data_IF_327906431923
#
_entry.id   IF_327906431923
#
_cell.length_a   1.000
_cell.length_b   1.000
_cell.length_c   1.000
_cell.angle_alpha   90.00
_cell.angle_beta   90.00
_cell.angle_gamma   90.00
#
_symmetry.space_group_name_H-M   'P 1'
#
loop_
_entity.id
_entity.type
_entity.pdbx_description
1 polymer ?
#
# COMPACT_ATOMS: atom_id res chain seq x y z
N UNK A 1 -31.63 -32.80 2.68
CA UNK A 1 -32.82 -32.22 3.03
C UNK A 1 -33.55 -33.16 2.83
N UNK A 2 -34.70 -33.65 3.44
CA UNK A 2 -36.06 -34.74 2.77
C UNK A 2 -36.80 -33.92 2.01
N UNK A 3 -36.55 -34.75 0.87
CA UNK A 3 -37.72 -34.33 -0.18
C UNK A 3 -38.88 -34.47 0.28
N UNK A 4 -39.81 -33.62 0.32
CA UNK A 4 -41.10 -34.52 0.61
C UNK A 4 -41.95 -34.17 -0.57
N UNK A 5 -41.87 -35.62 -1.37
CA UNK A 5 -41.89 -36.24 -2.60
C UNK A 5 -43.92 -35.43 -2.97
N UNK A 6 -44.13 -35.01 -3.73
CA UNK A 6 -45.56 -34.40 -4.18
C UNK A 6 -46.25 -35.37 -4.16
N UNK A 7 -47.53 -35.92 -3.76
CA UNK A 7 -48.18 -37.42 -3.53
C UNK A 7 -49.26 -37.15 -4.76
N UNK A 8 -49.02 -37.42 -6.22
CA UNK A 8 -50.12 -37.05 -6.98
C UNK A 8 -50.98 -37.76 -6.94
N UNK A 9 -51.44 -39.04 -6.29
CA UNK A 9 -52.33 -39.92 -6.30
C UNK A 9 -53.18 -39.13 -5.22
N UNK A 10 -52.87 -38.57 -3.29
CA UNK A 10 -53.55 -38.19 -2.48
C UNK A 10 -53.87 -36.65 -3.28
N UNK A 11 -53.20 -36.14 -4.30
CA UNK A 11 -54.55 -34.79 -4.59
C UNK A 11 -54.81 -34.85 -5.63
N UNK A 12 -55.21 -36.13 -6.41
CA UNK A 12 -56.17 -36.35 -7.10
C UNK A 12 -57.08 -36.70 -6.89
N UNK A 13 -57.36 -37.84 -5.80
CA UNK A 13 -58.43 -38.14 -4.60
C UNK A 13 -59.10 -36.97 -4.03
N UNK A 14 -58.30 -36.17 -3.68
CA UNK A 14 -58.56 -35.03 -3.10
C UNK A 14 -59.54 -34.13 -4.29
N UNK A 15 -58.94 -33.72 -5.20
CA UNK A 15 -60.10 -33.55 -6.26
C UNK A 15 -61.32 -34.24 -7.01
N UNK A 16 -61.29 -35.56 -7.02
CA UNK A 16 -62.71 -36.38 -6.68
C UNK A 16 -63.22 -36.18 -5.94
N UNK A 17 -62.88 -36.42 -4.32
CA UNK A 17 -63.98 -35.69 -3.12
C UNK A 17 -64.91 -35.18 -3.51
N UNK A 18 -63.70 -33.70 -4.46
CA UNK A 18 -64.36 -32.29 -4.33
C UNK A 18 -65.58 -32.21 -5.11
N UNK A 19 -65.60 -33.22 -6.02
CA UNK A 19 -66.87 -33.01 -7.12
C UNK A 19 -66.04 -32.74 -8.77
N UNK A 20 -64.70 -32.76 -8.81
CA UNK A 20 -63.78 -33.17 -10.04
C UNK A 20 -64.13 -34.19 -10.72
N UNK A 21 -64.62 -34.77 -11.93
CA UNK A 21 -64.51 -35.78 -12.32
C UNK A 21 -62.84 -36.55 -12.46
N UNK A 22 -63.14 -37.86 -12.72
CA UNK A 22 -62.06 -38.60 -12.56
C UNK A 22 -60.82 -38.09 -13.68
N UNK A 23 -61.25 -37.73 -14.66
CA UNK A 23 -60.01 -37.96 -15.88
C UNK A 23 -59.66 -36.35 -15.75
N UNK A 24 -60.49 -35.47 -15.37
CA UNK A 24 -60.25 -34.20 -14.61
C UNK A 24 -58.77 -34.35 -13.58
N UNK A 25 -59.20 -34.58 -12.60
CA UNK A 25 -58.42 -34.94 -10.98
C UNK A 25 -57.08 -35.35 -11.53
N UNK A 26 -57.15 -36.79 -12.19
CA UNK A 26 -55.64 -37.26 -12.30
C UNK A 26 -54.86 -36.02 -13.41
N UNK A 27 -55.24 -35.32 -14.50
CA UNK A 27 -54.90 -34.46 -15.18
C UNK A 27 -54.38 -33.15 -14.84
N UNK A 28 -55.25 -32.69 -13.55
CA UNK A 28 -54.45 -31.94 -12.96
C UNK A 28 -53.08 -31.95 -12.16
N UNK A 29 -53.44 -32.72 -11.49
CA UNK A 29 -52.59 -33.36 -10.39
C UNK A 29 -51.03 -33.77 -11.38
N UNK A 30 -51.34 -34.12 -12.29
CA UNK A 30 -50.09 -35.10 -13.19
C UNK A 30 -49.76 -33.66 -13.53
N UNK A 31 -50.52 -32.68 -14.11
CA UNK A 31 -49.87 -31.06 -14.51
C UNK A 31 -49.27 -30.57 -13.67
N UNK A 32 -49.56 -30.51 -12.39
CA UNK A 32 -49.13 -29.84 -11.19
C UNK A 32 -47.61 -30.62 -10.66
N UNK A 33 -48.29 -31.95 -10.78
CA UNK A 33 -46.84 -32.38 -10.62
C UNK A 33 -45.19 -32.27 -11.38
N UNK A 34 -45.48 -32.55 -12.74
CA UNK A 34 -44.81 -31.91 -13.48
C UNK A 34 -44.09 -30.73 -13.14
N UNK A 35 -45.64 -29.57 -13.02
CA UNK A 35 -44.31 -28.26 -12.79
C UNK A 35 -43.53 -27.91 -11.61
N UNK A 36 -43.57 -28.42 -10.70
CA UNK A 36 -43.38 -29.14 -9.49
C UNK A 36 -42.12 -29.87 -9.68
N UNK A 37 -42.07 -30.66 -10.46
CA UNK A 37 -40.77 -31.50 -10.69
C UNK A 37 -39.59 -30.13 -11.38
N UNK A 38 -40.27 -29.81 -12.55
CA UNK A 38 -39.37 -28.93 -12.97
C UNK A 38 -38.88 -28.12 -12.28
N UNK A 39 -39.70 -26.92 -11.20
CA UNK A 39 -39.33 -26.18 -10.54
C UNK A 39 -38.43 -26.73 -9.34
N UNK A 40 -38.76 -27.91 -8.66
CA UNK A 40 -37.63 -28.75 -7.74
C UNK A 40 -36.29 -28.59 -8.43
N UNK A 41 -36.10 -29.31 -9.50
CA UNK A 41 -35.15 -29.65 -9.98
C UNK A 41 -34.44 -28.38 -10.91
N UNK A 42 -34.61 -26.74 -11.21
CA UNK A 42 -34.79 -25.61 -11.03
C UNK A 42 -33.75 -24.98 -9.88
N UNK A 43 -34.49 -25.49 -8.82
CA UNK A 43 -34.10 -24.59 -7.51
C UNK A 43 -32.35 -25.67 -6.98
N UNK A 44 -32.69 -26.94 -6.93
CA UNK A 44 -31.53 -27.70 -6.74
C UNK A 44 -30.45 -27.09 -7.41
N UNK A 45 -30.52 -26.81 -8.96
CA UNK A 45 -29.47 -26.89 -9.86
C UNK A 45 -28.89 -25.53 -8.89
N UNK A 46 -29.66 -24.62 -8.85
CA UNK A 46 -29.55 -22.89 -8.64
C UNK A 46 -29.18 -23.27 -6.77
N UNK A 47 -29.76 -24.12 -6.11
CA UNK A 47 -28.44 -23.87 -5.04
C UNK A 47 -27.21 -24.45 -4.79
N UNK A 48 -26.93 -25.76 -6.07
CA UNK A 48 -25.88 -26.34 -6.49
C UNK A 48 -24.76 -25.08 -7.19
N UNK A 49 -24.86 -24.22 -7.84
CA UNK A 49 -24.60 -23.14 -8.55
C UNK A 49 -24.38 -21.88 -7.15
N UNK A 50 -24.84 -21.93 -6.56
CA UNK A 50 -24.94 -20.72 -5.40
C UNK A 50 -23.52 -21.20 -4.59
N UNK A 51 -23.74 -22.45 -4.05
CA UNK A 51 -23.14 -23.08 -3.42
C UNK A 51 -21.24 -23.46 -3.39
N UNK A 52 -21.47 -23.89 -5.16
CA UNK A 52 -20.23 -23.58 -5.76
C UNK A 52 -19.54 -21.79 -5.78
N UNK A 53 -20.87 -20.56 -5.95
CA UNK A 53 -20.52 -19.26 -6.18
C UNK A 53 -19.63 -18.90 -5.05
N UNK A 54 -20.28 -19.50 -3.78
CA UNK A 54 -19.39 -19.21 -2.69
C UNK A 54 -18.04 -19.20 -1.72
N UNK A 55 -18.29 -21.02 -1.97
CA UNK A 55 -16.92 -21.24 -2.46
C UNK A 55 -15.84 -20.86 -2.69
N UNK A 56 -15.89 -20.33 -4.55
CA UNK A 56 -15.24 -19.76 -5.09
C UNK A 56 -15.18 -18.30 -4.37
N UNK A 57 -15.89 -17.42 -3.94
CA UNK A 57 -15.95 -16.26 -3.50
C UNK A 57 -14.72 -16.24 -2.34
N UNK A 58 -15.23 -17.22 -1.54
CA UNK A 58 -14.18 -17.54 -0.30
C UNK A 58 -12.79 -17.90 -0.76
N UNK A 59 -11.97 -18.30 -1.96
CA UNK A 59 -10.90 -18.96 -2.01
C UNK A 59 -10.22 -16.99 -2.70
N UNK A 60 -11.38 -16.82 -3.51
CA UNK A 60 -10.87 -15.19 -3.90
C UNK A 60 -10.87 -14.22 -3.00
N UNK A 61 -11.76 -14.26 -2.37
CA UNK A 61 -11.29 -13.56 -0.76
C UNK A 61 -9.84 -13.68 0.02
N UNK A 62 -9.66 -15.27 0.04
CA UNK A 62 -8.27 -15.64 0.60
C UNK A 62 -7.19 -14.96 -0.28
N UNK A 63 -7.13 -14.95 -1.55
CA UNK A 63 -6.26 -15.21 -2.72
C UNK A 63 -5.92 -13.17 -2.24
N UNK A 64 -7.16 -12.60 -2.13
CA UNK A 64 -7.05 -10.97 -2.41
C UNK A 64 -6.72 -10.65 -1.14
N UNK A 65 -6.86 -10.97 0.03
CA UNK A 65 -6.48 -11.02 1.48
C UNK A 65 -4.78 -11.44 1.29
N UNK A 66 -3.91 -12.60 0.48
CA UNK A 66 -2.85 -12.65 0.69
C UNK A 66 -2.52 -11.65 -0.19
N UNK A 67 -2.77 -11.39 -1.24
CA UNK A 67 -2.02 -10.10 -2.16
C UNK A 67 -1.75 -8.83 -1.52
N UNK A 68 -2.63 -8.55 -1.02
CA UNK A 68 -2.95 -7.34 0.27
C UNK A 68 -1.90 -7.41 0.94
N UNK A 69 -1.64 -8.65 1.72
CA UNK A 69 -0.79 -8.29 2.82
C UNK A 69 0.89 -8.68 2.18
N UNK A 70 1.18 -9.26 0.98
CA UNK A 70 2.24 -8.56 0.03
C UNK A 70 2.32 -7.90 0.22
N UNK A 71 1.71 -6.58 -0.44
CA UNK A 71 1.84 -5.20 -0.67
C UNK A 71 2.12 -4.52 0.42
N UNK A 72 1.22 -4.67 1.69
CA UNK A 72 1.77 -3.84 2.60
C UNK A 72 2.97 -4.13 3.20
N UNK A 73 3.87 -5.91 2.97
CA UNK A 73 5.02 -6.21 3.44
C UNK A 73 6.34 -5.33 2.55
N UNK A 74 5.55 -5.51 1.09
CA UNK A 74 6.53 -4.73 -0.02
C UNK A 74 6.66 -3.40 0.27
N UNK A 75 5.74 -2.45 0.83
CA UNK A 75 5.31 -1.24 0.80
C UNK A 75 6.05 -1.08 2.32
N UNK A 76 6.13 -1.52 3.47
CA UNK A 76 7.02 -1.51 4.11
C UNK A 76 8.46 -1.55 4.36
N UNK A 77 8.99 -2.47 3.13
CA UNK A 77 10.62 -2.84 3.12
C UNK A 77 10.81 -1.73 2.42
N UNK A 78 10.18 -0.82 1.38
CA UNK A 78 10.39 0.14 0.59
C UNK A 78 10.44 1.35 0.84
N UNK A 79 9.44 1.91 1.98
CA UNK A 79 9.45 2.86 3.00
C UNK A 79 10.65 2.80 3.83
N UNK A 80 11.25 1.55 4.69
CA UNK A 80 12.19 1.41 5.21
C UNK A 80 13.69 1.66 4.82
N UNK A 81 13.59 1.43 3.15
CA UNK A 81 14.81 1.55 2.22
C UNK A 81 15.05 2.85 1.73
N UNK A 82 14.00 3.71 1.96
CA UNK A 82 13.51 4.87 1.20
C UNK A 82 14.44 5.61 2.70
N UNK A 83 13.47 5.52 3.82
CA UNK A 83 14.10 6.07 5.55
C UNK A 83 15.68 5.87 5.56
N UNK A 84 16.04 5.11 4.98
CA UNK A 84 17.75 4.78 5.22
C UNK A 84 18.71 5.34 4.18
N UNK A 85 18.22 5.47 3.10
CA UNK A 85 18.87 6.38 1.88
C UNK A 85 18.77 8.14 2.82
N UNK A 86 17.65 8.13 3.25
CA UNK A 86 17.19 9.75 3.84
C UNK A 86 18.53 9.93 4.98
N UNK A 87 18.44 8.86 5.55
CA UNK A 87 19.65 9.24 6.86
C UNK A 87 21.05 9.20 6.29
N UNK A 88 21.49 8.45 4.95
CA UNK A 88 22.44 8.22 4.10
C UNK A 88 22.64 9.75 4.14
N UNK A 89 22.08 10.52 3.25
CA UNK A 89 22.11 11.89 2.72
C UNK A 89 22.08 12.59 3.59
N UNK A 90 21.67 12.70 4.86
CA UNK A 90 22.02 13.14 6.01
C UNK A 90 23.20 13.23 6.28
N UNK A 91 23.34 12.20 6.68
CA UNK A 91 25.08 11.86 7.07
C UNK A 91 26.09 12.89 6.38
N UNK A 92 25.99 12.62 4.81
CA UNK A 92 26.75 12.68 3.72
C UNK A 92 26.66 14.24 3.89
N UNK A 93 25.45 15.06 4.08
CA UNK A 93 25.04 16.53 4.13
C UNK A 93 26.05 17.40 5.02
N UNK A 94 26.03 16.56 6.72
CA UNK A 94 26.60 16.61 7.55
C UNK A 94 28.18 16.76 7.32
N UNK A 95 28.77 15.91 6.99
CA UNK A 95 29.69 15.53 6.46
C UNK A 95 30.40 16.95 5.60
N UNK A 96 29.73 17.06 4.44
CA UNK A 96 29.70 18.28 3.74
C UNK A 96 29.70 18.76 4.26
N UNK A 97 29.11 19.78 5.03
CA UNK A 97 28.78 20.82 5.84
C UNK A 97 30.44 20.88 6.70
N UNK A 98 30.48 19.92 7.87
CA UNK A 98 31.80 20.01 8.50
C UNK A 98 33.31 20.81 7.77
N UNK A 99 33.29 19.40 6.40
CA UNK A 99 34.13 19.76 5.17
C UNK A 99 34.36 21.28 5.12
N UNK A 100 32.71 22.25 4.58
CA UNK A 100 33.13 23.15 4.30
C UNK A 100 33.65 24.29 5.44
N UNK A 101 33.24 24.31 7.14
CA UNK A 101 33.61 24.71 7.39
C UNK A 101 34.85 24.31 7.97
N UNK A 102 35.83 23.41 7.74
CA UNK A 102 37.34 23.56 7.93
C UNK A 102 37.77 23.98 7.05
N UNK A 103 37.62 23.82 5.44
CA UNK A 103 37.97 24.92 5.15
C UNK A 103 38.16 26.05 4.92
N UNK A 104 36.69 26.95 5.54
CA UNK A 104 36.47 27.98 5.60
C UNK A 104 37.52 28.73 6.49
N UNK A 105 37.36 28.04 8.05
CA UNK A 105 39.02 28.08 9.18
C UNK A 105 40.19 28.09 8.59
N UNK A 106 40.50 26.78 7.43
CA UNK A 106 41.92 27.36 7.33
C UNK A 106 42.04 28.57 6.14
N UNK A 107 41.11 28.89 5.30
CA UNK A 107 41.53 30.02 4.40
C UNK A 107 40.86 31.50 5.75
N UNK A 108 40.00 30.95 6.70
CA UNK A 108 40.64 32.31 7.97
C UNK A 108 42.04 32.24 8.52
N UNK A 109 42.88 31.73 8.37
CA UNK A 109 44.24 31.03 9.49
C UNK A 109 45.04 32.25 8.46
N UNK A 110 45.13 31.36 7.40
CA UNK A 110 45.70 32.21 5.96
C UNK A 110 45.70 33.70 6.06
N UNK A 111 44.07 34.12 5.59
CA UNK A 111 43.94 35.51 5.72
C UNK A 111 45.05 36.45 7.10
N UNK A 112 44.49 35.66 8.37
CA UNK A 112 45.24 36.52 9.52
C UNK A 112 46.96 36.22 9.38
N UNK A 113 47.26 35.08 9.10
CA UNK A 113 48.81 34.74 8.71
C UNK A 113 49.47 36.15 7.71
N UNK A 114 48.50 36.37 6.72
CA UNK A 114 48.93 37.27 5.35
C UNK A 114 48.92 38.73 6.43
N UNK A 115 48.15 39.43 7.08
CA UNK A 115 47.45 40.18 7.95
C UNK A 115 48.14 40.43 8.72
N UNK A 116 49.45 39.77 9.60
CA UNK A 116 49.97 40.05 10.26
C UNK A 116 51.52 40.51 9.76
N UNK A 117 51.77 39.24 8.79
CA UNK A 117 53.19 39.41 7.79
C UNK A 117 52.91 41.24 7.19
N UNK A 118 51.83 41.57 6.42
CA UNK A 118 51.46 42.69 6.27
C UNK A 118 51.85 43.62 7.54
N UNK A 119 51.22 43.82 8.17
CA UNK A 119 51.45 44.44 9.11
C UNK A 119 52.87 44.90 10.03
N UNK A 120 53.87 43.69 10.28
CA UNK A 120 55.10 43.70 10.17
C UNK A 120 56.19 44.25 9.31
N UNK A 121 55.53 44.36 7.61
CA UNK A 121 56.34 44.61 6.72
C UNK A 121 55.75 46.50 7.17
N UNK A 122 54.46 46.80 7.26
CA UNK A 122 54.61 48.15 7.71
C UNK A 122 55.07 48.58 8.88
N UNK A 123 55.38 47.95 9.92
CA UNK A 123 56.04 48.68 10.87
C UNK A 123 57.51 48.84 10.61
N UNK A 124 58.01 47.94 9.43
CA UNK A 124 59.59 48.07 9.12
C UNK A 124 59.54 49.32 8.21
N UNK A 125 59.02 49.37 7.69
CA UNK A 125 58.48 50.34 6.51
C UNK A 125 58.58 51.49 7.46
N UNK A 126 57.58 51.68 7.94
CA UNK A 126 57.30 53.07 8.91
C UNK A 126 59.16 53.58 10.25
N UNK A 127 59.74 52.51 10.40
CA UNK A 127 60.48 52.50 10.87
C UNK A 127 61.54 52.89 10.10
N UNK A 128 62.08 52.52 9.22
CA UNK A 128 63.08 52.80 8.09
C UNK A 128 62.77 54.30 7.95
N UNK A 129 61.64 54.65 7.45
CA UNK A 129 61.12 55.95 7.29
C UNK A 129 61.78 56.98 8.29
N UNK A 130 61.29 57.03 9.29
CA UNK A 130 61.49 57.66 10.52
C UNK A 130 63.26 57.39 10.62
N UNK A 131 63.75 56.50 11.05
CA UNK A 131 65.21 56.87 10.45
C UNK A 131 65.96 57.49 9.46
N UNK A 132 65.46 57.55 8.27
CA UNK A 132 65.83 58.53 7.41
C UNK A 132 65.83 60.06 8.11
N UNK A 133 64.62 60.07 8.17
CA UNK A 133 64.28 61.37 8.75
C UNK A 133 65.32 61.80 10.32
N UNK A 134 65.35 61.22 10.79
CA UNK A 134 66.48 61.40 11.93
C UNK A 134 67.59 61.89 11.54
N UNK A 135 68.42 60.73 10.22
CA UNK A 135 69.52 61.06 9.76
C UNK A 135 69.46 62.12 9.07
N UNK A 136 69.19 62.94 8.00
CA UNK A 136 68.33 64.07 7.64
C UNK A 136 68.82 65.26 8.35
N UNK A 137 68.15 65.10 9.92
CA UNK A 137 67.86 66.69 10.31
C UNK A 137 68.79 66.58 11.96
N UNK A 138 69.25 65.61 12.16
CA UNK A 138 70.35 65.37 13.44
C UNK A 138 71.56 64.95 12.27
#
# INVERSE_FOLDING_TARGET
>A
MTSVAFDTLKFANRLKTAGVPAAHAEAEAEALAEVLEINLQGLAESESKNGKALARLEVDMKEGFAQVDQRFVQMEKNIDQRFAQVDTRFVQMEKNIDQRFAQVDTRFAEIKGEMLLLKWMLGVLVAGVAALIIKAFF
#
